data_IF_878758502507
#
_entry.id   IF_878758502507
#
_cell.length_a   1.000
_cell.length_b   1.000
_cell.length_c   1.000
_cell.angle_alpha   90.00
_cell.angle_beta   90.00
_cell.angle_gamma   90.00
#
_symmetry.space_group_name_H-M   'P 1'
#
loop_
_entity.id
_entity.type
_entity.pdbx_description
1 polymer ?
#
# COMPACT_ATOMS: atom_id res chain seq x y z
N UNK A 1 -4.72 -8.66 -10.86
CA UNK A 1 -5.68 -9.11 -9.76
C UNK A 1 -5.88 -7.84 -8.73
N UNK A 2 -5.30 -6.86 -8.10
CA UNK A 2 -5.60 -5.54 -7.49
C UNK A 2 -6.69 -4.69 -8.40
N UNK A 3 -6.12 -4.28 -9.60
CA UNK A 3 -7.66 -3.88 -10.28
C UNK A 3 -8.68 -4.72 -10.85
N UNK A 4 -8.65 -5.84 -10.85
CA UNK A 4 -9.92 -6.36 -11.22
C UNK A 4 -10.58 -6.51 -9.76
N UNK A 5 -10.22 -6.47 -8.84
CA UNK A 5 -10.93 -6.36 -7.28
C UNK A 5 -11.62 -5.20 -7.47
N UNK A 6 -10.53 -4.05 -7.49
CA UNK A 6 -11.15 -2.77 -7.51
C UNK A 6 -12.44 -2.32 -8.26
N UNK A 7 -12.23 -2.93 -9.55
CA UNK A 7 -13.22 -2.77 -10.31
C UNK A 7 -14.70 -3.55 -9.88
N UNK A 8 -14.78 -4.60 -9.13
CA UNK A 8 -15.83 -5.32 -8.82
C UNK A 8 -16.65 -4.54 -7.68
N UNK A 9 -15.42 -3.56 -6.94
CA UNK A 9 -16.30 -2.79 -6.11
C UNK A 9 -15.69 -3.45 -5.09
N UNK A 10 -14.13 -3.75 -4.66
CA UNK A 10 -13.74 -3.83 -3.73
C UNK A 10 -13.07 -2.95 -2.99
N UNK A 11 -13.56 -2.71 -1.66
CA UNK A 11 -13.22 -1.34 -0.62
C UNK A 11 -11.33 -1.75 -0.24
N UNK A 12 -11.28 -0.32 -1.06
CA UNK A 12 -9.58 -0.37 -0.67
C UNK A 12 -9.26 0.47 0.58
N UNK A 13 -10.46 0.94 1.29
CA UNK A 13 -10.10 1.38 2.58
C UNK A 13 -10.93 0.58 3.61
N UNK A 14 -10.94 -0.78 3.04
CA UNK A 14 -11.58 -2.00 4.33
C UNK A 14 -10.16 -2.10 5.01
N UNK A 15 -10.38 -2.21 6.59
CA UNK A 15 -9.41 -2.03 7.89
C UNK A 15 -9.50 -3.88 8.15
N UNK A 16 -8.53 -4.40 8.39
CA UNK A 16 -8.85 -5.52 9.16
C UNK A 16 -8.75 -5.41 10.74
N UNK A 17 -8.89 -6.19 11.12
CA UNK A 17 -8.66 -6.27 12.72
C UNK A 17 -7.48 -5.79 13.53
N UNK A 18 -7.02 -5.78 12.95
CA UNK A 18 -5.50 -4.87 13.52
C UNK A 18 -5.04 -3.52 13.19
N UNK A 19 -6.38 -2.81 12.27
CA UNK A 19 -6.30 -1.95 11.69
C UNK A 19 -5.45 -1.43 10.60
N UNK A 20 -5.31 -2.34 9.86
CA UNK A 20 -4.72 -2.65 8.30
C UNK A 20 -5.15 -2.42 7.33
N UNK A 21 -4.70 -1.63 6.31
CA UNK A 21 -5.06 -1.43 5.30
C UNK A 21 -4.94 -2.39 3.81
N UNK A 22 -5.36 -2.59 2.96
CA UNK A 22 -4.59 -3.22 1.98
C UNK A 22 -3.37 -2.68 1.68
N UNK A 23 -3.00 -1.08 1.53
CA UNK A 23 -1.67 -0.66 1.80
C UNK A 23 -0.67 -0.76 2.71
N UNK A 24 -0.80 -1.31 3.96
CA UNK A 24 -0.25 -2.16 4.98
C UNK A 24 -0.19 -3.12 4.41
N UNK A 25 -0.68 -4.12 3.58
CA UNK A 25 -0.15 -5.44 3.43
C UNK A 25 0.61 -5.66 2.03
N UNK A 26 0.10 -4.96 1.21
CA UNK A 26 0.78 -4.77 -0.32
C UNK A 26 2.41 -3.65 0.46
N UNK A 27 2.58 -3.26 0.81
CA UNK A 27 3.93 -2.39 1.16
C UNK A 27 4.86 -3.42 2.47
N UNK A 28 3.93 -4.63 2.89
CA UNK A 28 4.97 -5.23 3.78
C UNK A 28 6.20 -5.94 3.49
N UNK A 29 6.91 -6.27 4.00
CA UNK A 29 8.11 -6.81 3.53
C UNK A 29 7.96 -8.82 3.50
N UNK A 30 6.93 -9.33 4.04
CA UNK A 30 6.52 -10.17 3.77
C UNK A 30 6.25 -11.40 2.44
N UNK A 31 6.55 -10.08 1.24
CA UNK A 31 6.15 -10.76 0.09
C UNK A 31 7.41 -11.71 -0.36
N UNK A 32 6.87 -12.62 -0.82
CA UNK A 32 7.75 -13.94 -1.31
C UNK A 32 9.13 -13.45 -1.71
N UNK A 33 10.26 -14.14 -1.83
CA UNK A 33 11.71 -14.06 -2.39
C UNK A 33 11.16 -14.33 -4.00
N UNK A 34 10.01 -14.64 -3.87
CA UNK A 34 10.26 -15.42 -5.56
C UNK A 34 8.86 -14.46 -6.79
N UNK A 35 8.66 -13.29 -5.69
CA UNK A 35 7.39 -12.09 -6.16
C UNK A 35 8.07 -11.30 -6.94
N UNK A 36 7.77 -10.87 -8.33
CA UNK A 36 8.86 -9.56 -8.79
C UNK A 36 8.55 -8.66 -8.18
N UNK A 37 9.31 -7.92 -7.68
CA UNK A 37 8.84 -6.60 -6.77
C UNK A 37 8.31 -5.62 -7.93
N UNK A 38 8.37 -5.84 -9.31
CA UNK A 38 7.13 -5.15 -10.35
C UNK A 38 5.97 -5.22 -9.69
N UNK A 39 5.24 -6.56 -9.57
CA UNK A 39 3.94 -6.85 -9.43
C UNK A 39 3.37 -6.26 -8.35
N UNK A 40 4.55 -6.10 -6.83
CA UNK A 40 4.01 -5.16 -5.45
C UNK A 40 4.35 -3.79 -5.85
N UNK A 41 4.68 -3.07 -6.81
CA UNK A 41 4.68 -1.52 -7.51
C UNK A 41 3.78 -1.32 -7.99
N UNK A 42 3.34 -2.30 -9.03
CA UNK A 42 1.48 -1.75 -9.63
C UNK A 42 0.73 -2.10 -8.58
N UNK A 43 0.37 -3.22 -7.87
CA UNK A 43 -0.66 -3.32 -6.76
C UNK A 43 -0.60 -2.08 -5.91
N UNK A 44 0.54 -1.34 -5.17
CA UNK A 44 0.79 -0.33 -4.15
C UNK A 44 0.11 1.17 -5.36
N UNK A 45 0.50 1.13 -7.06
CA UNK A 45 0.03 2.04 -7.54
C UNK A 45 -1.39 2.15 -7.70
N UNK A 46 -2.52 0.80 -8.02
CA UNK A 46 -3.45 0.84 -8.43
C UNK A 46 -4.22 1.53 -7.02
N UNK A 47 -3.48 0.49 -5.91
CA UNK A 47 -4.51 1.25 -4.27
C UNK A 47 -4.34 2.63 -4.22
N UNK A 48 -3.56 3.48 -4.28
CA UNK A 48 -2.93 4.92 -4.47
C UNK A 48 -4.22 5.53 -5.25
N UNK A 49 -4.60 4.96 -6.29
CA UNK A 49 -5.44 5.48 -7.31
C UNK A 49 -6.67 5.39 -7.19
N UNK A 50 -6.78 4.00 -6.22
CA UNK A 50 -8.35 4.14 -5.86
C UNK A 50 -8.20 4.68 -4.40
N UNK A 51 -7.37 6.05 -4.59
CA UNK A 51 -8.29 6.96 -3.54
C UNK A 51 -7.69 6.19 -1.69
N UNK A 52 -7.07 5.19 -1.56
CA UNK A 52 -6.52 4.50 -0.50
C UNK A 52 -6.06 5.85 0.54
N UNK A 53 -6.09 5.78 1.37
CA UNK A 53 -5.23 6.49 2.31
C UNK A 53 -4.33 5.95 2.45
N UNK A 54 -3.03 7.01 2.25
CA UNK A 54 -1.80 6.88 2.04
C UNK A 54 -1.40 6.87 3.55
N UNK A 55 -1.65 7.06 4.77
CA UNK A 55 -1.07 7.83 5.90
C UNK A 55 -1.96 7.07 7.07
N UNK A 56 -2.81 6.09 6.93
CA UNK A 56 -3.48 5.65 7.68
C UNK A 56 -2.45 5.07 8.83
N UNK A 57 -3.25 4.71 10.48
CA UNK A 57 -1.95 4.16 10.78
C UNK A 57 -3.02 2.49 11.42
N UNK A 58 -2.11 1.56 11.38
CA UNK A 58 -2.33 0.26 12.03
C UNK A 58 -2.75 0.47 13.56
N UNK A 59 -3.46 -0.54 14.17
CA UNK A 59 -3.39 -0.60 15.67
C UNK A 59 -2.02 -0.14 16.58
N UNK A 60 -0.93 -0.62 15.88
CA UNK A 60 0.35 -0.19 16.50
C UNK A 60 0.99 1.48 16.30
N UNK A 61 0.16 2.16 15.66
CA UNK A 61 -0.02 3.30 15.00
C UNK A 61 1.52 3.15 13.72
N UNK A 62 1.64 2.48 12.70
CA UNK A 62 2.36 2.21 12.11
C UNK A 62 1.45 2.74 10.28
N UNK A 63 1.98 3.17 9.91
CA UNK A 63 1.75 3.41 8.66
C UNK A 63 1.77 2.71 7.66
N UNK A 64 1.24 2.68 6.10
CA UNK A 64 1.99 1.69 4.93
C UNK A 64 3.24 1.88 5.16
N UNK A 65 3.83 3.02 5.33
CA UNK A 65 4.93 3.19 4.69
C UNK A 65 6.42 2.73 5.54
N UNK A 66 6.07 2.67 7.20
CA UNK A 66 6.64 2.19 7.82
C UNK A 66 6.77 -0.03 8.04
N UNK A 67 5.94 -0.25 6.63
CA UNK A 67 5.97 -1.43 6.94
C UNK A 67 6.79 -1.83 5.30
N UNK A 68 7.34 -0.57 4.46
CA UNK A 68 8.19 -1.27 3.69
C UNK A 68 9.79 -1.02 4.10
N UNK A 69 9.94 -2.30 3.72
CA UNK A 69 11.56 -2.54 3.59
C UNK A 69 12.50 -1.64 3.26
N UNK A 70 13.48 -1.12 4.23
CA UNK A 70 14.51 0.39 4.03
C UNK A 70 15.21 0.00 3.06
N UNK A 71 15.48 -1.26 1.90
CA UNK A 71 16.22 -1.19 0.59
C UNK A 71 15.36 -0.55 -0.70
N UNK A 72 13.89 -0.77 -0.23
CA UNK A 72 12.85 -1.07 -1.01
C UNK A 72 12.87 0.50 -1.52
N UNK A 73 13.52 1.06 -2.21
CA UNK A 73 13.78 2.30 -2.47
C UNK A 73 12.39 2.84 -3.74
N UNK A 74 12.16 1.72 -4.70
CA UNK A 74 11.05 2.33 -5.35
C UNK A 74 9.67 2.12 -4.73
N UNK A 75 9.26 1.90 -3.47
CA UNK A 75 8.19 1.49 -2.81
C UNK A 75 7.99 2.87 -2.11
N UNK A 76 9.27 3.27 -1.51
CA UNK A 76 9.31 4.60 -0.61
C UNK A 76 9.33 5.73 -1.70
N UNK A 77 9.53 6.01 -2.62
CA UNK A 77 9.79 6.72 -3.62
C UNK A 77 7.92 7.12 -4.04
N UNK A 78 7.62 5.66 -4.56
CA UNK A 78 6.14 5.64 -4.73
C UNK A 78 5.43 6.31 -3.48
N UNK A 79 5.13 5.65 -1.92
CA UNK A 79 4.71 6.34 -1.69
C UNK A 79 4.36 7.60 -1.10
N UNK A 80 5.95 8.09 -1.07
CA UNK A 80 6.57 9.20 -0.64
C UNK A 80 5.82 10.53 -1.80
N UNK A 81 5.75 9.86 -2.67
CA UNK A 81 5.19 10.84 -3.96
C UNK A 81 3.70 10.91 -3.55
N UNK A 82 3.09 9.69 -3.03
CA UNK A 82 1.52 9.87 -3.34
C UNK A 82 1.31 11.17 -1.39
N UNK A 83 2.00 10.66 -0.73
CA UNK A 83 1.83 11.79 0.52
C UNK A 83 2.32 13.12 0.18
N UNK A 84 2.89 13.47 -0.66
CA UNK A 84 2.88 14.98 -1.03
C UNK A 84 1.97 15.52 -1.68
N UNK A 85 1.49 14.66 -2.89
CA UNK A 85 0.04 14.68 -3.66
C UNK A 85 -1.20 15.07 -2.72
N UNK A 86 -1.51 14.38 -1.50
CA UNK A 86 -2.44 14.60 -0.75
C UNK A 86 -2.11 15.86 0.34
N UNK A 87 -1.56 16.45 0.01
CA UNK A 87 -0.79 17.62 1.00
C UNK A 87 -1.82 19.13 0.28
N UNK A 88 -2.01 19.33 -1.08
CA UNK A 88 -2.26 19.81 -1.61
C UNK A 88 -4.13 20.04 -2.33
#
# INVERSE_FOLDING_TARGET
>A
MVKLLLSRGADSCAVTSQGKTPLHYACGWWFRVDCPSETRNECVRALIQAGTNVTSEDDHGRTPIDMVNEQDFVLLGILGSAIHTTRD
#
